data_IF_016046093520
#
_entry.id   IF_016046093520
#
_cell.length_a   1.000
_cell.length_b   1.000
_cell.length_c   1.000
_cell.angle_alpha   90.00
_cell.angle_beta   90.00
_cell.angle_gamma   90.00
#
_symmetry.space_group_name_H-M   'P 1'
#
loop_
_entity.id
_entity.type
_entity.pdbx_description
1 polymer ?
#
# COMPACT_ATOMS: atom_id res chain seq x y z
N UNK A 1 1.05 -14.37 1.14
CA UNK A 1 0.97 -13.47 1.91
C UNK A 1 0.19 -12.50 1.99
N UNK A 2 -0.11 -11.86 3.07
CA UNK A 2 -1.28 -10.84 3.44
C UNK A 2 -0.96 -9.47 3.30
N UNK A 3 -1.64 -8.92 2.79
CA UNK A 3 -1.16 -7.27 2.38
C UNK A 3 -1.72 -7.14 4.09
N UNK A 4 -0.67 -5.39 3.99
CA UNK A 4 -0.43 -4.73 5.13
C UNK A 4 -1.89 -3.55 5.13
N UNK A 5 -2.43 -4.00 4.58
CA UNK A 5 -3.80 -2.72 4.08
C UNK A 5 -4.86 -3.59 3.53
N UNK A 6 -6.09 -3.11 3.31
CA UNK A 6 -7.11 -3.97 2.99
C UNK A 6 -7.76 -2.58 0.99
N UNK A 7 -8.85 -2.69 0.94
CA UNK A 7 -9.44 -2.54 0.31
C UNK A 7 -9.99 -1.14 1.23
N UNK A 8 -10.61 -1.79 1.96
CA UNK A 8 -11.62 -0.98 3.16
C UNK A 8 -10.72 0.34 3.95
N UNK A 9 -9.27 -0.17 4.39
CA UNK A 9 -8.41 0.63 4.40
C UNK A 9 -8.15 1.83 3.73
N UNK A 10 -7.99 1.52 2.83
CA UNK A 10 -7.99 2.51 1.76
C UNK A 10 -9.25 3.74 1.65
N UNK A 11 -10.39 3.37 1.72
CA UNK A 11 -11.56 3.91 1.43
C UNK A 11 -11.61 4.72 3.23
N UNK A 12 -11.40 4.02 4.09
CA UNK A 12 -11.58 4.74 5.19
C UNK A 12 -9.92 6.14 5.61
N UNK A 13 -9.06 5.59 5.13
CA UNK A 13 -7.82 6.46 5.19
C UNK A 13 -7.69 7.39 4.64
N UNK A 14 -8.19 7.34 3.43
CA UNK A 14 -8.16 8.24 2.38
C UNK A 14 -9.36 8.78 1.73
N UNK A 15 -9.95 8.01 0.67
CA UNK A 15 -11.59 8.01 -0.27
C UNK A 15 -11.75 7.33 -0.90
N UNK A 16 -13.42 7.22 -0.87
CA UNK A 16 -13.80 6.14 -1.28
C UNK A 16 -13.14 6.07 -3.03
N UNK A 17 -13.22 4.67 -3.22
CA UNK A 17 -12.85 4.10 -4.87
C UNK A 17 -13.40 4.68 -5.49
N UNK A 18 -13.16 4.90 -6.91
CA UNK A 18 -13.90 4.95 -8.09
C UNK A 18 -13.82 3.80 -8.38
N UNK A 19 -14.89 3.10 -9.07
CA UNK A 19 -15.13 1.80 -9.78
C UNK A 19 -13.58 1.29 -10.79
N UNK A 20 -13.33 2.30 -11.70
CA UNK A 20 -12.21 2.03 -12.50
C UNK A 20 -10.92 1.59 -11.82
N UNK A 21 -10.32 2.33 -10.84
CA UNK A 21 -9.78 2.38 -9.37
C UNK A 21 -9.46 1.01 -9.25
N UNK A 22 -10.74 0.14 -8.93
CA UNK A 22 -10.67 -0.75 -7.77
C UNK A 22 -9.64 -1.81 -7.88
N UNK A 23 -9.43 -2.25 -9.29
CA UNK A 23 -8.55 -3.34 -9.71
C UNK A 23 -6.97 -2.76 -9.52
N UNK A 24 -7.02 -2.21 -9.72
CA UNK A 24 -6.09 -1.20 -9.92
C UNK A 24 -4.95 -1.00 -8.32
N UNK A 25 -5.94 -0.80 -7.79
CA UNK A 25 -5.93 -0.51 -5.95
C UNK A 25 -5.73 -1.93 -5.63
N UNK A 26 -6.53 -2.94 -5.50
CA UNK A 26 -6.25 -4.42 -5.57
C UNK A 26 -4.63 -4.51 -5.70
N UNK A 27 -4.10 -4.67 -6.93
CA UNK A 27 -2.96 -4.80 -7.02
C UNK A 27 -1.81 -4.18 -6.46
N UNK A 28 -2.15 -3.03 -6.67
CA UNK A 28 -1.11 -2.08 -5.78
C UNK A 28 -1.39 -2.47 -4.31
N UNK A 29 -2.29 -3.08 -3.71
CA UNK A 29 -1.97 -3.47 -2.54
C UNK A 29 -0.67 -4.37 -2.18
N UNK A 30 -0.93 -4.97 -2.93
CA UNK A 30 0.06 -6.29 -3.21
C UNK A 30 1.54 -6.08 -3.00
N UNK A 31 1.76 -5.29 -4.48
CA UNK A 31 3.17 -4.95 -4.37
C UNK A 31 3.34 -3.76 -3.72
N UNK A 32 2.93 -2.75 -3.13
CA UNK A 32 3.60 -1.80 -2.40
C UNK A 32 3.62 -3.22 -0.92
N UNK A 33 2.78 -3.81 -0.54
CA UNK A 33 3.55 -4.71 0.56
C UNK A 33 5.05 -5.55 0.56
N UNK A 34 4.61 -6.07 -0.92
CA UNK A 34 6.14 -6.83 -0.76
C UNK A 34 7.02 -6.04 -1.11
N UNK A 35 6.73 -4.53 -1.71
CA UNK A 35 8.19 -3.71 -1.73
C UNK A 35 8.56 -3.32 -0.27
N UNK A 36 7.58 -3.64 0.77
CA UNK A 36 7.86 -3.23 2.36
C UNK A 36 8.64 -4.23 2.88
N UNK A 37 7.85 -5.23 2.72
CA UNK A 37 9.14 -6.42 2.98
C UNK A 37 10.39 -6.89 2.60
N UNK A 38 10.67 -6.95 1.12
CA UNK A 38 11.74 -6.63 0.62
C UNK A 38 13.12 -5.46 1.18
N UNK A 39 12.47 -4.28 1.51
CA UNK A 39 13.20 -3.40 1.99
C UNK A 39 13.49 -3.90 3.31
N UNK A 40 13.02 -4.44 4.00
CA UNK A 40 12.88 -4.79 5.19
C UNK A 40 14.05 -6.31 5.39
N UNK A 41 14.09 -7.05 4.03
CA UNK A 41 14.59 -7.96 4.29
C UNK A 41 16.35 -7.96 3.71
N UNK A 42 16.46 -6.47 2.97
CA UNK A 42 17.89 -6.00 2.85
C UNK A 42 18.75 -5.47 3.93
N UNK A 43 17.76 -5.62 5.27
CA UNK A 43 18.70 -5.13 6.21
C UNK A 43 18.42 -6.35 6.87
N UNK A 44 18.17 -7.39 6.68
CA UNK A 44 18.26 -9.05 7.32
C UNK A 44 17.15 -8.52 8.45
N UNK A 45 15.66 -8.25 8.32
CA UNK A 45 14.62 -8.31 8.77
C UNK A 45 14.08 -8.74 8.31
N UNK A 46 12.62 -9.45 9.42
CA UNK A 46 11.06 -10.05 8.75
C UNK A 46 9.95 -9.10 9.25
N UNK A 47 9.58 -8.34 8.50
CA UNK A 47 8.64 -7.67 8.72
C UNK A 47 7.23 -8.25 8.83
N UNK A 48 7.03 -9.41 8.49
CA UNK A 48 5.56 -9.65 9.32
C UNK A 48 6.06 -10.17 10.43
N UNK A 49 7.13 -11.09 11.06
CA UNK A 49 7.40 -10.98 12.45
C UNK A 49 7.91 -9.48 13.11
N UNK A 50 8.32 -8.67 12.71
CA UNK A 50 7.87 -7.25 13.51
C UNK A 50 6.81 -7.14 13.68
N UNK A 51 5.84 -6.78 12.75
CA UNK A 51 4.20 -6.13 12.64
C UNK A 51 3.85 -7.65 13.93
N UNK A 52 3.56 -8.79 13.73
CA UNK A 52 3.26 -9.45 14.52
C UNK A 52 3.60 -9.47 16.31
N UNK A 53 4.38 -8.71 16.76
CA UNK A 53 5.40 -8.18 17.85
C UNK A 53 4.92 -6.48 18.15
N UNK A 54 3.94 -6.04 16.97
CA UNK A 54 3.54 -4.80 17.37
C UNK A 54 2.96 -4.14 17.07
N UNK A 55 1.72 -4.18 17.59
CA UNK A 55 0.76 -3.28 17.24
C UNK A 55 0.46 -2.01 16.43
N UNK A 56 2.00 -1.01 17.01
CA UNK A 56 2.09 0.13 16.29
C UNK A 56 2.49 0.25 15.04
N UNK A 57 3.61 -0.72 15.32
CA UNK A 57 4.08 -1.02 14.12
C UNK A 57 3.17 -1.37 12.73
N UNK A 58 2.32 -2.49 12.93
CA UNK A 58 1.11 -3.06 12.31
C UNK A 58 0.37 -1.80 11.49
N UNK A 59 -0.10 -0.38 12.56
CA UNK A 59 -0.79 0.30 12.03
C UNK A 59 -0.12 1.27 11.19
N UNK A 60 1.15 1.61 11.53
CA UNK A 60 2.01 2.45 10.50
C UNK A 60 2.44 1.46 9.08
N UNK A 61 2.31 0.15 9.15
CA UNK A 61 2.66 -0.29 8.17
C UNK A 61 1.71 -0.25 7.33
N UNK A 62 0.01 -0.33 7.65
CA UNK A 62 -1.12 0.04 7.42
C UNK A 62 -1.21 1.24 6.64
N UNK A 63 -1.12 2.25 7.40
CA UNK A 63 -0.99 4.14 7.12
C UNK A 63 -0.28 3.78 5.94
N UNK A 64 1.08 3.32 5.96
CA UNK A 64 2.22 3.58 5.08
C UNK A 64 1.79 3.11 3.47
N UNK A 65 1.21 1.72 3.36
CA UNK A 65 0.60 1.14 2.29
C UNK A 65 -0.24 1.81 1.49
N UNK A 66 -1.36 2.42 2.58
CA UNK A 66 -2.42 2.93 2.45
C UNK A 66 -2.13 4.29 1.26
N UNK A 67 -0.99 4.91 1.89
CA UNK A 67 -0.43 6.16 1.63
C UNK A 67 0.62 6.49 -0.05
N UNK A 68 1.10 4.94 0.37
CA UNK A 68 1.91 4.81 -0.96
C UNK A 68 0.86 4.43 -2.19
N UNK A 69 -0.22 3.86 -1.71
CA UNK A 69 -1.23 3.50 -2.60
C UNK A 69 -2.02 4.48 -3.55
N UNK A 70 -2.30 5.26 -2.31
CA UNK A 70 -3.31 6.62 -2.82
C UNK A 70 -2.17 7.71 -3.92
N UNK A 71 -1.03 7.76 -3.40
CA UNK A 71 -0.11 8.55 -4.69
C UNK A 71 -0.16 7.93 -5.73
N UNK A 72 0.56 6.42 -6.03
CA UNK A 72 0.46 5.96 -6.98
C UNK A 72 -0.98 6.19 -7.70
N UNK A 73 -2.20 6.10 -7.26
CA UNK A 73 -3.12 6.05 -8.03
C UNK A 73 -3.37 7.55 -8.83
N UNK A 74 -3.31 8.53 -7.58
CA UNK A 74 -2.88 10.01 -8.28
C UNK A 74 -1.82 10.30 -9.08
N UNK A 75 -1.09 9.73 -8.89
CA UNK A 75 -0.10 10.34 -10.10
C UNK A 75 -0.17 9.62 -11.47
N UNK A 76 -0.70 8.56 -11.69
CA UNK A 76 -1.24 7.38 -12.85
C UNK A 76 -2.74 8.41 -13.35
N UNK A 77 -3.19 8.78 -12.73
CA UNK A 77 -4.15 9.96 -13.14
C UNK A 77 -3.84 10.70 -13.88
N UNK A 78 -2.76 11.74 -13.21
CA UNK A 78 -2.64 13.00 -13.54
C UNK A 78 -1.33 12.52 -14.44
N UNK A 79 -0.16 11.82 -14.47
CA UNK A 79 0.33 11.77 -15.39
C UNK A 79 0.05 11.22 -16.87
N UNK A 80 -0.58 11.13 -17.29
CA UNK A 80 -1.50 10.83 -18.08
C UNK A 80 -1.23 11.22 -19.65
N UNK A 81 -1.07 12.25 -19.44
CA UNK A 81 -1.57 13.00 -20.15
C UNK A 81 -0.36 13.74 -20.54
N UNK A 82 0.43 13.49 -19.76
CA UNK A 82 2.17 14.47 -20.15
C UNK A 82 2.75 14.06 -20.91
N UNK A 83 2.47 13.31 -21.26
CA UNK A 83 3.11 13.02 -21.91
C UNK A 83 3.58 14.03 -22.64
N UNK A 84 3.51 14.53 -22.71
CA UNK A 84 4.27 15.13 -23.64
C UNK A 84 4.87 15.00 -23.38
#
# INVERSE_FOLDING_TARGET
MNDFATMDDIQTLWRELKPEEMSRAKELLTVVSESLRYEAEKVGRNLDQMISNSESLKNVAKSVTVDVVARTLMTSTDTEPMTQ
#
